data_IF_196729021799
#
_entry.id   IF_196729021799
#
_cell.length_a   1.000
_cell.length_b   1.000
_cell.length_c   1.000
_cell.angle_alpha   90.00
_cell.angle_beta   90.00
_cell.angle_gamma   90.00
#
_symmetry.space_group_name_H-M   'P 1'
#
loop_
_entity.id
_entity.type
_entity.pdbx_description
1 polymer ?
#
# COMPACT_ATOMS: atom_id res chain seq x y z
N UNK A 1 -24.75 8.26 22.31
CA UNK A 1 -23.99 8.23 21.07
C UNK A 1 -24.17 8.72 20.13
N UNK A 2 -23.45 9.28 18.96
CA UNK A 2 -24.30 10.74 18.14
C UNK A 2 -23.27 10.41 16.84
N UNK A 3 -23.33 10.32 15.52
CA UNK A 3 -22.77 10.39 14.59
C UNK A 3 -21.60 11.57 14.33
N UNK A 4 -21.44 12.70 14.53
CA UNK A 4 -20.64 13.76 14.87
C UNK A 4 -19.07 13.53 15.12
N UNK A 5 -18.70 14.13 14.16
CA UNK A 5 -16.96 14.21 14.50
C UNK A 5 -16.80 15.49 15.60
N UNK A 6 -16.80 15.21 17.11
CA UNK A 6 -15.87 15.64 18.14
C UNK A 6 -15.02 16.50 17.83
N UNK A 7 -15.12 18.25 17.65
CA UNK A 7 -14.00 19.08 17.42
C UNK A 7 -14.02 19.53 15.69
N UNK A 8 -15.11 18.82 15.16
CA UNK A 8 -15.52 19.80 13.35
C UNK A 8 -15.87 21.15 13.76
N UNK A 9 -16.61 21.62 14.57
CA UNK A 9 -17.27 23.03 14.65
C UNK A 9 -16.17 23.81 15.92
N UNK A 10 -15.29 22.90 16.42
CA UNK A 10 -14.09 24.04 17.21
C UNK A 10 -13.73 25.49 17.26
N UNK A 11 -13.83 25.43 15.76
CA UNK A 11 -13.17 27.05 15.53
C UNK A 11 -14.67 27.58 15.01
N UNK A 12 -16.03 27.82 15.55
CA UNK A 12 -16.78 28.63 16.15
C UNK A 12 -16.82 29.00 17.80
N UNK A 13 -16.56 28.38 18.40
CA UNK A 13 -16.06 28.14 19.55
C UNK A 13 -15.17 29.63 20.32
N UNK A 14 -15.24 30.61 21.10
CA UNK A 14 -14.27 31.34 21.26
C UNK A 14 -13.00 31.14 22.31
N UNK A 15 -13.45 29.75 23.36
CA UNK A 15 -12.88 28.62 23.65
C UNK A 15 -12.77 27.30 24.14
N UNK A 16 -12.61 26.65 22.79
CA UNK A 16 -12.63 25.12 23.04
C UNK A 16 -12.38 24.44 23.77
N UNK A 17 -13.35 23.19 24.26
CA UNK A 17 -12.41 22.31 25.20
C UNK A 17 -11.32 21.77 24.52
N UNK A 18 -10.73 20.58 25.31
CA UNK A 18 -9.54 19.93 24.81
C UNK A 18 -10.03 18.60 24.06
N UNK A 19 -9.54 17.80 23.21
CA UNK A 19 -9.83 16.96 22.01
C UNK A 19 -9.29 15.54 23.07
N UNK A 20 -9.61 14.32 23.71
CA UNK A 20 -9.11 13.79 23.66
C UNK A 20 -8.12 13.13 22.45
N UNK A 21 -6.79 12.72 21.62
CA UNK A 21 -6.59 12.07 20.86
C UNK A 21 -7.20 10.48 20.53
N UNK A 22 -7.78 10.36 19.17
CA UNK A 22 -8.00 9.39 19.06
C UNK A 22 -7.12 7.89 19.02
N UNK A 23 -7.06 6.99 19.76
CA UNK A 23 -6.86 5.87 19.32
C UNK A 23 -5.25 5.27 18.16
N UNK A 24 -4.31 5.23 18.60
CA UNK A 24 -2.95 5.04 18.29
C UNK A 24 -3.45 4.00 16.34
N UNK A 25 -3.76 4.24 15.56
CA UNK A 25 -3.71 3.83 14.57
C UNK A 25 -2.35 4.08 13.91
N UNK A 26 -1.59 2.54 13.01
CA UNK A 26 -0.41 2.63 12.81
C UNK A 26 -0.71 2.28 10.62
N UNK A 27 0.23 2.52 10.16
CA UNK A 27 0.09 1.82 8.63
C UNK A 27 0.41 0.60 8.88
N UNK A 28 0.05 -0.66 7.65
CA UNK A 28 0.19 -1.72 7.85
C UNK A 28 1.93 -1.96 7.53
N UNK A 29 2.06 -3.21 8.00
CA UNK A 29 3.90 -3.57 7.74
C UNK A 29 3.67 -3.80 6.28
N UNK A 30 5.26 -3.37 6.12
CA UNK A 30 5.11 -3.88 4.34
C UNK A 30 5.44 -4.85 4.16
N UNK A 31 5.13 -5.01 3.13
CA UNK A 31 4.80 -6.56 2.43
C UNK A 31 5.80 -6.83 1.09
N UNK A 32 7.00 -7.41 1.19
CA UNK A 32 8.62 -7.81 0.99
C UNK A 32 8.32 -8.72 0.46
N UNK A 33 8.90 -8.66 -1.25
CA UNK A 33 8.86 -9.59 -2.20
C UNK A 33 9.71 -10.49 -1.32
N UNK A 34 9.06 -12.31 -1.11
CA UNK A 34 9.92 -13.28 -0.87
C UNK A 34 11.07 -13.70 -1.29
N UNK A 35 12.21 -13.51 -0.66
CA UNK A 35 13.70 -14.09 -0.90
C UNK A 35 13.44 -15.33 -1.39
N UNK A 36 12.92 -16.49 -0.78
CA UNK A 36 12.93 -17.76 -0.98
C UNK A 36 12.59 -17.34 -2.47
N UNK A 37 13.94 -18.79 -2.73
CA UNK A 37 13.61 -19.08 -4.43
C UNK A 37 12.68 -19.98 -4.96
N UNK A 38 12.22 -20.21 -4.47
CA UNK A 38 11.55 -21.86 -4.95
C UNK A 38 9.97 -21.05 -4.70
N UNK A 39 9.76 -20.37 -3.76
CA UNK A 39 8.23 -19.52 -4.28
C UNK A 39 8.30 -18.46 -5.46
N UNK A 40 9.20 -17.90 -5.53
CA UNK A 40 9.60 -17.16 -6.61
C UNK A 40 9.64 -17.74 -7.80
N UNK A 41 9.79 -19.71 -8.05
CA UNK A 41 10.23 -20.20 -9.12
C UNK A 41 8.62 -20.32 -9.64
N UNK A 42 8.01 -21.16 -8.21
CA UNK A 42 6.37 -21.73 -8.59
C UNK A 42 5.74 -20.13 -9.28
N UNK A 43 5.59 -18.87 -8.45
CA UNK A 43 5.25 -17.94 -8.96
C UNK A 43 5.74 -17.52 -10.62
N UNK A 44 6.93 -17.54 -11.17
CA UNK A 44 6.84 -17.00 -12.50
C UNK A 44 6.58 -18.40 -12.98
N UNK A 45 6.23 -19.61 -12.86
CA UNK A 45 5.58 -20.61 -13.80
C UNK A 45 4.50 -20.60 -14.43
N UNK A 46 3.74 -19.62 -14.38
CA UNK A 46 2.29 -18.88 -14.63
C UNK A 46 1.20 -20.18 -14.60
N UNK A 47 1.59 -21.20 -14.11
CA UNK A 47 0.22 -22.16 -13.44
C UNK A 47 -0.76 -20.90 -12.86
N UNK A 48 -1.13 -20.65 -12.29
CA UNK A 48 -2.15 -19.66 -11.29
C UNK A 48 -2.66 -19.03 -12.53
N UNK A 49 -2.01 -17.94 -13.08
CA UNK A 49 -2.51 -16.70 -13.89
C UNK A 49 -1.94 -16.96 -15.36
N UNK A 50 -3.29 -16.09 -15.97
CA UNK A 50 -2.52 -16.10 -17.72
C UNK A 50 -1.75 -14.64 -17.96
N UNK A 51 -0.69 -14.80 -18.48
CA UNK A 51 0.02 -13.33 -18.64
C UNK A 51 1.20 -13.50 -20.12
N UNK A 52 0.64 -12.46 -20.95
CA UNK A 52 1.39 -12.64 -22.40
C UNK A 52 3.21 -12.49 -21.97
N UNK A 53 3.45 -12.60 -21.09
CA UNK A 53 5.01 -12.47 -20.64
C UNK A 53 5.55 -13.63 -20.15
N UNK A 54 4.47 -14.61 -20.08
CA UNK A 54 4.68 -16.11 -20.11
C UNK A 54 5.28 -16.92 -21.08
N UNK A 55 4.96 -16.52 -22.50
CA UNK A 55 5.26 -17.14 -23.35
C UNK A 55 7.07 -16.98 -23.55
N UNK A 56 7.79 -18.21 -24.08
CA UNK A 56 9.58 -17.83 -23.72
C UNK A 56 9.66 -16.86 -24.59
N UNK A 57 9.60 -16.08 -25.70
CA UNK A 57 9.73 -15.30 -26.10
C UNK A 57 10.05 -13.31 -25.55
N UNK A 58 8.83 -13.63 -24.60
CA UNK A 58 8.74 -12.57 -23.56
C UNK A 58 8.91 -12.62 -22.30
N UNK A 59 9.57 -14.29 -21.62
CA UNK A 59 9.77 -14.32 -20.43
C UNK A 59 10.92 -13.19 -20.00
N UNK A 60 11.60 -12.90 -20.46
CA UNK A 60 12.59 -11.63 -19.73
C UNK A 60 11.91 -10.55 -19.55
N UNK A 61 10.89 -9.85 -19.88
CA UNK A 61 9.95 -8.98 -19.12
C UNK A 61 9.38 -9.40 -17.87
N UNK A 62 8.94 -10.67 -17.70
CA UNK A 62 8.30 -10.82 -16.58
C UNK A 62 9.45 -11.00 -15.55
N UNK A 63 10.74 -11.46 -15.58
CA UNK A 63 11.48 -11.50 -14.85
C UNK A 63 11.82 -9.79 -14.50
N UNK A 64 11.45 -8.95 -15.50
CA UNK A 64 12.39 -7.44 -15.12
C UNK A 64 11.21 -6.52 -14.27
N UNK A 65 10.01 -7.51 -14.58
CA UNK A 65 8.57 -7.05 -13.84
C UNK A 65 8.43 -7.51 -12.38
N UNK A 66 8.55 -8.51 -11.75
CA UNK A 66 9.11 -9.40 -10.93
C UNK A 66 10.21 -8.51 -10.12
N UNK A 67 11.53 -8.34 -10.46
CA UNK A 67 12.79 -7.22 -9.81
C UNK A 67 12.48 -6.01 -9.50
N UNK A 68 10.97 -4.94 -10.71
CA UNK A 68 10.85 -4.08 -9.96
C UNK A 68 9.87 -3.89 -8.75
N UNK A 69 9.13 -4.97 -8.33
CA UNK A 69 8.22 -5.14 -7.13
C UNK A 69 9.52 -4.67 -6.04
N UNK A 70 11.26 -5.30 -6.32
CA UNK A 70 11.52 -5.26 -5.34
C UNK A 70 12.20 -4.01 -5.01
N UNK A 71 11.70 -2.98 -3.93
CA UNK A 71 11.85 -1.55 -3.36
C UNK A 71 12.71 -1.97 -1.85
N UNK A 72 13.58 -0.96 -2.74
CA UNK A 72 14.53 -0.24 -1.55
C UNK A 72 13.91 0.75 -0.52
N UNK A 73 14.31 0.99 0.75
CA UNK A 73 13.47 2.18 1.61
C UNK A 73 13.76 3.43 1.01
N UNK A 74 14.45 3.55 0.29
CA UNK A 74 14.73 5.32 -0.11
C UNK A 74 13.83 5.13 -1.34
N UNK A 75 13.60 4.11 -2.19
CA UNK A 75 12.43 3.91 -2.95
C UNK A 75 10.95 4.00 -2.92
N UNK A 76 11.38 3.38 -1.77
CA UNK A 76 9.53 3.34 -0.95
C UNK A 76 9.21 5.00 -0.60
N UNK A 77 9.86 5.36 0.39
CA UNK A 77 10.15 6.65 0.97
C UNK A 77 9.63 7.84 -0.67
N UNK A 78 10.36 7.40 -1.82
CA UNK A 78 10.35 8.46 -3.06
C UNK A 78 8.78 7.88 -3.38
N UNK A 79 8.59 6.76 -3.14
CA UNK A 79 6.77 6.47 -4.15
C UNK A 79 5.93 7.18 -2.90
N UNK A 80 6.55 7.06 -1.44
CA UNK A 80 5.25 8.01 -0.61
C UNK A 80 4.98 9.13 -1.15
N UNK A 81 5.82 9.64 -1.26
CA UNK A 81 6.26 11.32 -1.36
C UNK A 81 5.88 11.77 -2.49
N UNK A 82 5.92 10.82 -3.58
CA UNK A 82 4.81 11.11 -5.13
C UNK A 82 3.46 10.56 -4.92
N UNK A 83 3.50 9.48 -4.27
CA UNK A 83 1.89 8.78 -4.78
C UNK A 83 0.95 9.51 -3.65
N UNK A 84 1.39 9.30 -2.55
CA UNK A 84 0.74 9.66 -1.02
C UNK A 84 1.26 10.91 -0.34
N UNK A 85 1.50 11.92 -0.80
CA UNK A 85 1.87 13.43 -0.02
C UNK A 85 1.58 13.77 1.36
N UNK A 86 0.22 13.26 1.59
CA UNK A 86 -0.15 13.39 2.89
C UNK A 86 -0.14 12.17 3.71
N UNK A 87 0.45 11.01 3.12
CA UNK A 87 0.61 10.23 4.37
C UNK A 87 -0.11 9.09 3.65
N UNK A 88 1.05 7.44 4.31
CA UNK A 88 -0.17 6.44 3.98
C UNK A 88 -1.43 6.33 4.93
N UNK A 89 -2.33 5.79 4.70
CA UNK A 89 -3.47 5.63 5.20
C UNK A 89 -3.39 4.32 6.56
N UNK A 90 -3.71 4.67 8.29
CA UNK A 90 -3.75 3.95 8.61
C UNK A 90 -4.67 3.15 9.58
N UNK A 91 -4.53 1.99 10.13
CA UNK A 91 -5.25 1.04 10.51
C UNK A 91 -5.75 1.02 12.15
N UNK A 92 -7.14 0.52 12.31
CA UNK A 92 -6.71 0.00 13.99
C UNK A 92 -5.80 -1.25 13.90
N UNK A 93 -4.85 -1.28 14.70
CA UNK A 93 -4.00 -1.93 15.25
C UNK A 93 -4.32 -3.86 15.24
N UNK A 94 -5.80 -4.09 14.94
CA UNK A 94 -6.06 -5.54 15.14
C UNK A 94 -6.33 -6.06 13.47
N UNK A 95 -6.20 -4.79 12.45
CA UNK A 95 -6.07 -5.59 10.94
C UNK A 95 -5.16 -6.27 9.92
N UNK A 96 -4.93 -7.29 10.08
CA UNK A 96 -4.21 -8.28 8.74
C UNK A 96 -3.98 -7.40 7.96
N UNK A 97 -2.87 -6.78 7.97
CA UNK A 97 -2.55 -5.49 6.52
C UNK A 97 -1.34 -5.61 6.27
N UNK A 98 -0.92 -5.39 5.08
CA UNK A 98 0.00 -4.43 4.97
C UNK A 98 0.82 -3.84 3.39
N UNK A 99 1.20 -3.05 3.73
CA UNK A 99 1.59 -2.16 2.73
C UNK A 99 2.51 -3.12 1.21
N UNK A 100 2.28 -2.47 0.01
CA UNK A 100 2.68 -3.19 -0.86
C UNK A 100 3.47 -1.34 -1.30
N UNK A 101 4.43 -1.04 -1.91
CA UNK A 101 5.09 -0.22 -2.52
C UNK A 101 5.38 -0.41 -4.18
N UNK A 102 4.81 0.15 -4.86
CA UNK A 102 5.26 0.37 -6.45
C UNK A 102 5.83 1.66 -6.77
N UNK A 103 6.33 2.13 -7.70
CA UNK A 103 7.06 3.42 -8.48
C UNK A 103 5.73 4.24 -8.28
N UNK A 104 4.60 3.66 -9.27
CA UNK A 104 3.45 4.51 -9.92
C UNK A 104 2.29 4.45 -8.74
N UNK A 105 2.16 3.59 -7.50
CA UNK A 105 1.31 3.73 -6.65
C UNK A 105 1.83 2.85 -5.17
N UNK A 106 0.58 2.82 -4.56
CA UNK A 106 1.12 2.19 -3.05
C UNK A 106 -0.23 1.66 -3.34
N UNK A 107 -0.36 0.47 -1.98
CA UNK A 107 -1.73 -0.11 -2.06
C UNK A 107 -1.75 -0.83 -0.71
N UNK A 108 -2.87 -1.06 0.52
CA UNK A 108 -2.72 -1.07 1.41
C UNK A 108 -4.01 -2.71 0.98
N UNK A 109 -3.11 -3.90 1.46
CA UNK A 109 -3.49 -5.23 1.16
C UNK A 109 -4.18 -5.56 2.38
N UNK A 110 -5.07 -6.71 2.30
CA UNK A 110 -5.96 -6.92 3.33
C UNK A 110 -5.25 -8.53 3.07
N UNK A 111 -4.93 -9.47 4.21
CA UNK A 111 -4.08 -10.72 3.85
C UNK A 111 -5.66 -11.70 4.20
N UNK A 112 -6.88 -11.27 5.08
CA UNK A 112 -8.19 -11.69 5.67
C UNK A 112 -8.72 -11.45 4.09
N UNK A 113 -9.06 -10.51 2.79
CA UNK A 113 -9.84 -10.69 2.14
C UNK A 113 -9.42 -11.17 0.81
N UNK A 114 -7.93 -11.09 0.31
CA UNK A 114 -7.33 -11.19 -0.43
C UNK A 114 -7.33 -9.75 -1.36
N UNK A 115 -7.84 -8.70 -0.85
CA UNK A 115 -8.07 -7.84 -1.98
C UNK A 115 -7.55 -6.34 -1.32
N UNK A 116 -6.93 -5.12 -1.91
CA UNK A 116 -6.58 -4.32 -1.89
C UNK A 116 -7.94 -3.54 -0.88
N UNK A 117 -7.46 -2.79 0.34
CA UNK A 117 -8.41 -1.94 0.60
C UNK A 117 -8.34 -0.51 0.82
N UNK A 118 -7.55 -0.33 0.41
CA UNK A 118 -6.95 1.40 -0.88
C UNK A 118 -6.01 1.05 -1.98
N UNK A 119 -6.20 1.73 -2.87
CA UNK A 119 -4.75 2.23 -3.66
C UNK A 119 -4.27 3.43 -3.73
N UNK A 120 -3.23 4.24 -4.03
CA UNK A 120 -3.10 5.67 -4.07
C UNK A 120 -2.58 5.89 -4.97
N UNK A 121 -2.32 7.01 -5.70
CA UNK A 121 -1.52 6.94 -6.81
C UNK A 121 -1.81 8.82 -7.22
N UNK A 122 -0.62 9.29 -7.84
CA UNK A 122 -0.69 10.68 -8.37
C UNK A 122 -0.79 10.50 -9.68
N UNK A 123 -1.78 11.39 -10.21
CA UNK A 123 -2.38 11.55 -11.60
C UNK A 123 -1.41 12.80 -12.15
N UNK A 124 -0.13 13.19 -12.90
CA UNK A 124 0.22 14.50 -13.38
C UNK A 124 -0.35 14.43 -14.69
N UNK A 125 -0.48 15.96 -15.04
CA UNK A 125 -0.48 16.23 -16.64
C UNK A 125 0.15 15.89 -17.54
N UNK A 126 1.32 15.51 -17.04
CA UNK A 126 2.67 15.17 -18.01
C UNK A 126 2.32 14.23 -19.07
#
# INVERSE_FOLDING_TARGET
KNNGTLGRLHHILKNPPPISKSSASLPGKVCRVPQESAILAVRQNCTECICSFCHPSLRANLTRSNEALKMTAEQEKHSEQHNLPWGVPKYENAMDTCTLYHKQYISGYSNIYHIPLFAGYFLSDK
#
